data_IF_599338029583
#
_entry.id   IF_599338029583
#
_cell.length_a   1.000
_cell.length_b   1.000
_cell.length_c   1.000
_cell.angle_alpha   90.00
_cell.angle_beta   90.00
_cell.angle_gamma   90.00
#
_symmetry.space_group_name_H-M   'P 1'
#
loop_
_entity.id
_entity.type
_entity.pdbx_description
1 polymer ?
#
# COMPACT_ATOMS: atom_id res chain seq x y z
N UNK A 1 -17.40 -15.02 9.99
CA UNK A 1 -18.66 -15.16 10.31
C UNK A 1 -19.12 -16.86 10.34
N UNK A 2 -19.13 -17.46 11.77
CA UNK A 2 -19.65 -18.88 11.93
C UNK A 2 -21.56 -18.76 11.03
N UNK A 3 -21.36 -19.99 10.37
CA UNK A 3 -22.69 -20.38 9.93
C UNK A 3 -23.80 -21.00 10.94
N UNK A 4 -23.76 -20.84 12.40
CA UNK A 4 -24.68 -20.79 13.66
C UNK A 4 -25.04 -19.45 13.87
N UNK A 5 -24.32 -18.12 13.73
CA UNK A 5 -24.77 -16.82 14.29
C UNK A 5 -25.98 -16.10 13.86
N UNK A 6 -26.42 -17.01 12.71
CA UNK A 6 -27.77 -16.77 12.08
C UNK A 6 -29.23 -17.21 12.51
N UNK A 7 -28.92 -18.52 13.19
CA UNK A 7 -29.97 -19.01 13.97
C UNK A 7 -30.49 -18.61 15.51
N UNK A 8 -31.82 -18.07 15.12
CA UNK A 8 -32.71 -17.16 16.18
C UNK A 8 -32.82 -18.18 16.96
N UNK A 9 -31.76 -18.49 17.90
CA UNK A 9 -31.13 -18.86 19.34
C UNK A 9 -31.37 -17.90 20.61
N UNK A 10 -31.86 -18.31 21.16
CA UNK A 10 -32.15 -17.30 22.68
C UNK A 10 -30.80 -18.01 23.38
N UNK A 11 -29.53 -17.21 22.69
CA UNK A 11 -28.49 -17.48 23.07
C UNK A 11 -27.83 -17.28 24.51
N UNK A 12 -28.61 -16.24 24.95
CA UNK A 12 -28.80 -15.73 26.78
C UNK A 12 -28.99 -16.65 27.50
N UNK A 13 -29.88 -18.23 27.46
CA UNK A 13 -30.65 -19.37 27.83
C UNK A 13 -29.69 -20.24 28.04
N UNK A 14 -28.59 -20.34 26.41
CA UNK A 14 -27.64 -21.35 26.92
C UNK A 14 -26.68 -21.95 28.14
N UNK A 15 -26.50 -20.87 28.82
CA UNK A 15 -25.64 -21.16 29.86
C UNK A 15 -26.30 -21.80 30.86
N UNK A 16 -27.91 -21.14 31.00
CA UNK A 16 -28.80 -21.99 32.36
C UNK A 16 -29.08 -23.12 31.58
N UNK A 17 -29.41 -23.54 30.43
CA UNK A 17 -29.93 -24.88 29.89
C UNK A 17 -28.56 -25.94 30.35
N UNK A 18 -26.93 -25.14 30.06
CA UNK A 18 -25.88 -26.18 29.85
C UNK A 18 -25.80 -26.41 31.65
N UNK A 19 -26.24 -25.28 32.30
CA UNK A 19 -25.88 -25.73 33.74
C UNK A 19 -27.23 -26.65 34.62
N UNK A 20 -28.37 -26.43 34.16
CA UNK A 20 -29.78 -27.00 34.86
C UNK A 20 -29.34 -29.04 34.08
N UNK A 21 -29.38 -29.24 32.78
CA UNK A 21 -28.19 -30.44 32.23
C UNK A 21 -27.06 -31.35 33.19
N UNK A 22 -25.72 -30.11 33.03
CA UNK A 22 -25.31 -30.50 33.99
C UNK A 22 -25.43 -30.94 35.47
N UNK A 23 -26.01 -30.26 35.75
CA UNK A 23 -26.88 -30.59 37.57
C UNK A 23 -27.31 -31.59 37.56
N UNK A 24 -28.72 -31.61 36.60
CA UNK A 24 -28.95 -33.16 36.39
C UNK A 24 -28.32 -34.20 36.27
N UNK A 25 -27.64 -34.38 35.30
CA UNK A 25 -26.55 -35.63 35.25
C UNK A 25 -25.44 -35.76 36.52
N UNK A 26 -25.11 -34.39 37.01
CA UNK A 26 -24.37 -35.03 38.17
C UNK A 26 -24.59 -35.16 39.21
N UNK A 27 -25.90 -34.91 39.75
CA UNK A 27 -26.71 -34.88 40.83
C UNK A 27 -27.02 -36.89 40.89
N UNK A 28 -27.39 -37.28 40.29
CA UNK A 28 -27.62 -38.99 40.45
C UNK A 28 -26.31 -39.37 39.99
N UNK A 29 -25.01 -38.65 39.13
CA UNK A 29 -24.17 -39.61 38.99
C UNK A 29 -23.52 -40.00 40.54
N UNK A 30 -23.74 -38.93 41.36
CA UNK A 30 -23.31 -39.42 42.94
C UNK A 30 -23.80 -39.88 43.44
N UNK A 31 -24.77 -40.64 43.29
CA UNK A 31 -25.59 -41.78 44.09
C UNK A 31 -25.07 -42.96 44.35
N UNK A 32 -25.45 -43.33 45.44
CA UNK A 32 -24.86 -44.95 45.39
C UNK A 32 -25.88 -46.05 44.83
N UNK A 33 -26.99 -45.56 44.68
CA UNK A 33 -27.68 -46.55 43.61
C UNK A 33 -27.07 -47.00 42.04
N UNK A 34 -26.39 -47.98 41.70
CA UNK A 34 -25.49 -48.05 40.64
C UNK A 34 -27.02 -47.96 39.43
N UNK A 35 -27.81 -48.25 39.75
CA UNK A 35 -29.10 -47.76 38.53
C UNK A 35 -29.63 -46.73 38.19
N UNK A 36 -29.60 -45.45 39.61
CA UNK A 36 -29.48 -44.05 39.22
C UNK A 36 -28.29 -43.58 38.69
N UNK A 37 -27.19 -44.16 38.91
CA UNK A 37 -25.71 -43.71 38.05
C UNK A 37 -25.78 -44.22 36.37
N UNK A 38 -26.20 -45.41 36.18
CA UNK A 38 -26.23 -45.93 35.03
C UNK A 38 -27.16 -45.11 33.92
N UNK A 39 -28.60 -44.76 34.81
CA UNK A 39 -29.62 -43.49 34.32
C UNK A 39 -28.98 -42.41 33.93
N UNK A 40 -28.59 -41.61 34.75
CA UNK A 40 -27.76 -40.84 34.77
C UNK A 40 -26.73 -40.47 33.50
N UNK A 41 -25.94 -41.75 33.17
CA UNK A 41 -24.47 -41.62 32.46
C UNK A 41 -25.73 -41.78 31.16
N UNK A 42 -26.74 -42.74 30.78
CA UNK A 42 -27.39 -42.80 29.61
C UNK A 42 -27.98 -41.94 29.01
N UNK A 43 -28.59 -40.66 30.01
CA UNK A 43 -29.49 -39.52 29.89
C UNK A 43 -27.72 -38.44 29.44
N UNK A 44 -26.85 -38.43 29.90
CA UNK A 44 -25.69 -37.67 29.38
C UNK A 44 -25.02 -38.22 28.17
N UNK A 45 -24.92 -39.41 27.96
CA UNK A 45 -24.56 -39.60 26.39
C UNK A 45 -25.46 -39.65 25.55
N UNK A 46 -26.76 -39.99 25.55
CA UNK A 46 -27.88 -39.15 24.34
C UNK A 46 -27.02 -37.95 24.47
N UNK A 47 -27.66 -37.27 25.19
CA UNK A 47 -27.57 -35.75 25.32
C UNK A 47 -26.07 -35.26 24.91
N UNK A 48 -24.94 -35.66 24.80
CA UNK A 48 -23.93 -35.65 23.79
C UNK A 48 -23.88 -36.03 22.66
N UNK A 49 -24.72 -36.70 22.39
CA UNK A 49 -24.51 -37.63 20.99
C UNK A 49 -25.40 -36.71 20.14
N UNK A 50 -26.71 -36.49 20.73
CA UNK A 50 -27.62 -35.58 20.55
C UNK A 50 -26.97 -34.03 19.97
N UNK A 51 -26.38 -33.16 20.41
CA UNK A 51 -25.70 -31.76 20.28
C UNK A 51 -24.46 -32.46 19.95
N UNK A 52 -23.61 -33.58 19.64
CA UNK A 52 -22.54 -33.62 18.48
C UNK A 52 -22.82 -34.28 17.28
N UNK A 53 -24.38 -34.76 17.11
CA UNK A 53 -24.89 -35.20 15.92
C UNK A 53 -25.32 -33.96 14.76
N UNK A 54 -25.48 -32.51 15.71
CA UNK A 54 -25.47 -31.65 14.84
C UNK A 54 -24.13 -31.18 13.91
N UNK A 55 -23.40 -31.37 14.78
CA UNK A 55 -21.90 -30.98 14.67
C UNK A 55 -21.02 -31.90 13.37
N UNK A 56 -21.64 -33.00 13.55
CA UNK A 56 -21.17 -33.97 12.86
C UNK A 56 -21.41 -34.19 11.39
N UNK A 57 -22.86 -33.91 10.98
CA UNK A 57 -23.56 -33.48 9.99
C UNK A 57 -23.28 -32.61 9.36
N UNK A 58 -22.99 -31.32 10.21
CA UNK A 58 -22.87 -30.25 9.63
C UNK A 58 -21.35 -30.11 8.65
N UNK A 59 -20.13 -31.06 9.75
CA UNK A 59 -19.10 -31.31 9.79
C UNK A 59 -19.26 -31.85 8.06
N UNK A 60 -19.80 -32.99 8.17
CA UNK A 60 -19.85 -33.92 7.07
C UNK A 60 -19.94 -33.42 5.90
N UNK A 61 -21.38 -32.52 5.92
CA UNK A 61 -21.82 -31.80 4.58
C UNK A 61 -21.18 -30.56 4.38
N UNK A 62 -19.87 -30.15 5.00
CA UNK A 62 -19.18 -29.05 5.16
C UNK A 62 -17.59 -29.69 4.46
N UNK A 63 -17.49 -31.24 4.35
CA UNK A 63 -16.33 -31.76 4.36
C UNK A 63 -15.81 -31.30 2.33
N UNK A 64 -16.59 -31.53 1.40
CA UNK A 64 -16.51 -30.99 0.03
C UNK A 64 -16.22 -29.72 -0.12
N UNK A 65 -16.78 -28.70 0.18
CA UNK A 65 -16.19 -27.59 0.25
C UNK A 65 -14.71 -27.39 0.91
N UNK A 66 -14.73 -27.83 2.25
CA UNK A 66 -13.30 -27.69 2.97
C UNK A 66 -12.34 -28.55 1.55
N UNK A 67 -12.71 -29.69 1.17
CA UNK A 67 -11.66 -30.05 0.29
C UNK A 67 -11.00 -29.41 -0.69
N UNK A 68 -12.35 -29.06 -1.62
CA UNK A 68 -12.12 -28.16 -2.79
C UNK A 68 -11.51 -26.87 -2.35
N UNK A 69 -11.77 -26.10 -1.59
CA UNK A 69 -10.53 -25.23 -0.40
C UNK A 69 -9.20 -25.45 -0.55
N UNK A 70 -8.92 -26.36 0.13
CA UNK A 70 -7.49 -27.13 0.66
C UNK A 70 -6.76 -27.55 -1.13
N UNK A 71 -7.36 -28.19 -2.25
CA UNK A 71 -6.86 -28.22 -3.30
C UNK A 71 -6.77 -26.93 -4.03
N UNK A 72 -7.89 -25.71 -3.76
CA UNK A 72 -7.63 -24.42 -4.37
C UNK A 72 -6.40 -24.04 -3.91
N UNK A 73 -6.24 -24.13 -2.67
CA UNK A 73 -4.68 -23.32 -1.92
C UNK A 73 -3.84 -24.06 -2.34
N UNK A 74 -3.73 -25.23 -2.48
CA UNK A 74 -2.84 -25.97 -3.14
C UNK A 74 -1.98 -26.04 -4.13
N UNK A 75 -3.08 -25.36 -5.80
CA UNK A 75 -2.80 -25.22 -7.01
C UNK A 75 -2.09 -23.65 -6.61
N UNK A 76 -2.85 -22.58 -5.79
CA UNK A 76 -2.46 -21.33 -5.50
C UNK A 76 -0.39 -21.53 -5.05
N UNK A 77 -0.74 -21.87 -4.25
CA UNK A 77 1.20 -22.51 -3.66
C UNK A 77 1.47 -22.90 -4.91
N UNK A 78 1.57 -23.50 -5.44
CA UNK A 78 2.08 -24.66 -6.49
C UNK A 78 2.55 -23.41 -7.48
N UNK A 79 1.75 -22.66 -8.45
CA UNK A 79 1.49 -21.26 -9.14
C UNK A 79 2.57 -19.97 -8.43
N UNK A 80 2.30 -19.57 -7.81
CA UNK A 80 3.01 -19.43 -6.93
C UNK A 80 4.26 -19.43 -6.38
N UNK A 81 4.71 -20.67 -6.19
CA UNK A 81 6.27 -21.27 -6.21
C UNK A 81 7.04 -21.16 -7.61
N UNK A 82 6.20 -21.73 -8.87
CA UNK A 82 6.45 -21.83 -9.89
C UNK A 82 6.98 -20.61 -10.73
N UNK A 83 6.38 -19.42 -10.46
CA UNK A 83 6.69 -17.99 -10.80
C UNK A 83 7.86 -17.72 -9.28
N UNK A 84 8.47 -18.40 -9.06
CA UNK A 84 9.81 -17.69 -8.10
C UNK A 84 9.68 -17.20 -7.17
N UNK A 85 8.36 -16.78 -6.34
CA UNK A 85 8.31 -15.85 -5.27
C UNK A 85 8.03 -16.20 -4.15
N UNK A 86 8.24 -16.18 -3.06
CA UNK A 86 8.10 -16.64 -1.64
C UNK A 86 6.52 -15.74 -1.25
N UNK A 87 6.36 -15.11 -1.70
CA UNK A 87 5.44 -14.23 -0.89
C UNK A 87 3.89 -13.74 -2.34
N UNK A 88 2.67 -13.97 -1.88
CA UNK A 88 2.08 -13.28 -2.45
C UNK A 88 1.00 -12.32 -1.75
N UNK A 89 0.70 -11.23 -2.35
CA UNK A 89 -0.06 -10.35 -1.83
C UNK A 89 -1.66 -10.04 -2.25
N UNK A 90 -2.28 -10.26 -1.26
CA UNK A 90 -4.01 -10.17 -1.64
C UNK A 90 -4.51 -8.99 -2.21
N UNK A 91 -5.02 -8.93 -3.19
CA UNK A 91 -6.08 -7.56 -3.66
C UNK A 91 -7.45 -8.06 -3.88
N UNK A 92 -7.76 -7.57 -3.31
CA UNK A 92 -9.57 -8.07 -2.70
C UNK A 92 -9.88 -7.20 -1.59
N UNK A 93 -11.58 -7.71 -1.51
CA UNK A 93 -12.84 -7.13 -0.23
C UNK A 93 -12.09 -7.72 1.27
N UNK A 94 -12.61 -7.14 1.68
CA UNK A 94 -12.00 -7.60 3.51
C UNK A 94 -11.75 -9.07 3.78
N UNK A 95 -12.99 -9.43 3.15
CA UNK A 95 -13.17 -11.30 3.42
C UNK A 95 -12.04 -11.48 3.22
N UNK A 96 -11.65 -11.35 1.72
CA UNK A 96 -10.73 -11.69 0.98
C UNK A 96 -9.37 -11.72 1.36
N UNK A 97 -8.96 -10.56 1.90
CA UNK A 97 -7.46 -10.33 2.42
C UNK A 97 -7.31 -10.79 3.72
N UNK A 98 -8.97 -11.11 4.71
CA UNK A 98 -8.47 -11.33 5.85
C UNK A 98 -8.17 -13.19 5.65
N UNK A 99 -8.44 -13.69 4.64
CA UNK A 99 -8.12 -14.93 4.41
C UNK A 99 -6.47 -14.99 4.26
N UNK A 100 -5.50 -14.22 3.76
CA UNK A 100 -4.12 -13.74 4.05
C UNK A 100 -3.78 -14.91 5.21
N UNK A 101 -3.50 -14.55 6.38
CA UNK A 101 -3.16 -15.82 7.10
C UNK A 101 -3.80 -17.14 7.71
N UNK A 102 -4.73 -17.19 6.90
CA UNK A 102 -5.61 -18.71 6.87
C UNK A 102 -4.86 -19.52 5.71
N UNK A 103 -4.45 -19.06 4.47
CA UNK A 103 -3.64 -19.23 3.55
C UNK A 103 -2.19 -19.57 4.09
N UNK A 104 -1.76 -18.58 4.14
CA UNK A 104 -0.31 -18.61 4.88
C UNK A 104 -0.09 -19.72 6.05
N UNK A 105 -0.94 -20.21 7.02
CA UNK A 105 -0.81 -21.29 7.72
C UNK A 105 -1.33 -22.44 7.41
N UNK A 106 -1.88 -22.72 6.39
CA UNK A 106 -2.10 -24.06 5.68
C UNK A 106 -1.18 -24.38 4.25
N UNK A 107 -0.22 -23.51 4.34
CA UNK A 107 0.77 -23.38 2.87
C UNK A 107 2.16 -23.86 4.06
N UNK A 108 2.03 -23.60 5.17
CA UNK A 108 3.17 -23.59 6.32
C UNK A 108 3.85 -23.01 6.12
N UNK A 109 3.45 -21.71 5.23
CA UNK A 109 3.65 -20.28 5.18
C UNK A 109 4.93 -20.22 4.00
N UNK A 110 4.70 -21.47 3.12
CA UNK A 110 5.46 -21.83 1.78
C UNK A 110 4.64 -21.76 0.42
N UNK A 111 4.17 -20.66 0.07
CA UNK A 111 4.49 -19.75 0.12
C UNK A 111 3.45 -18.77 1.23
N UNK A 112 4.03 -17.48 1.69
CA UNK A 112 3.21 -16.48 2.57
C UNK A 112 2.35 -16.00 1.83
N UNK A 113 1.21 -15.39 2.01
CA UNK A 113 0.37 -14.13 1.81
C UNK A 113 0.16 -13.14 2.90
N UNK A 114 0.15 -12.14 1.71
CA UNK A 114 -0.45 -11.02 2.91
C UNK A 114 -1.28 -10.11 2.25
N UNK A 115 -1.69 -9.14 3.50
CA UNK A 115 -2.63 -8.67 3.54
C UNK A 115 -2.46 -6.86 2.84
N UNK A 116 -2.69 -6.29 2.06
CA UNK A 116 -1.97 -4.51 1.71
C UNK A 116 -1.81 -3.74 2.99
N UNK A 117 -3.01 -3.95 3.46
CA UNK A 117 -3.68 -2.90 4.60
C UNK A 117 -3.43 -3.36 5.93
N UNK A 118 -3.83 -4.19 6.51
CA UNK A 118 -4.18 -5.12 7.66
C UNK A 118 -2.39 -5.34 8.17
N UNK A 119 -1.63 -6.04 7.40
CA UNK A 119 -0.59 -6.47 8.03
C UNK A 119 0.79 -5.90 7.74
N UNK A 120 0.41 -4.65 7.16
CA UNK A 120 1.90 -3.76 6.35
C UNK A 120 2.78 -3.39 7.27
N UNK A 121 2.67 -4.05 9.23
CA UNK A 121 3.76 -3.52 10.08
C UNK A 121 4.10 -5.35 10.51
N UNK A 122 3.30 -6.08 9.76
CA UNK A 122 4.19 -7.80 10.57
C UNK A 122 4.88 -8.02 9.74
N UNK A 123 6.15 -8.54 10.57
CA UNK A 123 7.07 -9.13 9.44
C UNK A 123 6.80 -9.50 8.03
N UNK A 124 5.79 -10.56 7.97
CA UNK A 124 5.13 -11.20 6.54
C UNK A 124 5.10 -10.11 6.00
N UNK A 125 4.52 -8.84 6.08
CA UNK A 125 4.48 -8.52 4.89
C UNK A 125 5.68 -7.32 4.53
N UNK A 126 6.37 -6.98 5.47
CA UNK A 126 8.03 -6.13 5.30
C UNK A 126 8.70 -7.75 4.27
N UNK A 127 8.39 -9.04 4.44
CA UNK A 127 9.05 -9.92 3.79
C UNK A 127 8.39 -10.26 2.39
N UNK A 128 7.20 -9.47 2.48
CA UNK A 128 6.98 -9.92 0.86
C UNK A 128 6.81 -8.57 -0.14
N UNK A 129 7.46 -7.65 0.59
CA UNK A 129 7.80 -5.95 -0.01
C UNK A 129 9.68 -6.37 -0.29
N UNK A 130 10.28 -7.42 0.56
CA UNK A 130 11.72 -7.97 -0.01
C UNK A 130 11.48 -8.58 -1.15
N UNK A 131 10.55 -9.19 -1.82
CA UNK A 131 10.43 -10.40 -2.34
C UNK A 131 10.87 -9.63 -4.00
N UNK A 132 11.88 -10.33 -4.66
CA UNK A 132 12.07 -9.99 -6.09
C UNK A 132 11.44 -9.74 -7.41
N UNK A 133 10.28 -11.01 -6.70
CA UNK A 133 9.41 -11.05 -8.00
C UNK A 133 8.04 -10.55 -7.00
N UNK A 134 7.00 -9.65 -7.60
CA UNK A 134 5.73 -8.95 -7.26
C UNK A 134 5.22 -10.07 -7.67
N UNK A 135 3.67 -10.60 -6.67
CA UNK A 135 2.85 -11.28 -7.12
C UNK A 135 1.78 -10.78 -6.42
N UNK A 136 0.59 -10.24 -7.40
CA UNK A 136 -0.49 -9.63 -6.61
C UNK A 136 -1.84 -11.17 -6.55
N UNK A 137 -2.37 -11.82 -5.97
CA UNK A 137 -3.43 -12.50 -5.82
C UNK A 137 -4.93 -11.66 -5.91
N UNK A 138 -5.40 -11.48 -7.22
CA UNK A 138 -6.87 -10.74 -7.45
C UNK A 138 -7.57 -11.36 -7.69
N UNK A 139 -8.77 -10.48 -6.23
CA UNK A 139 -10.11 -11.65 -7.00
C UNK A 139 -10.55 -10.57 -8.12
N UNK A 140 -11.57 -11.88 -9.02
CA UNK A 140 -12.17 -11.76 -9.55
C UNK A 140 -13.07 -10.56 -9.82
N UNK A 141 -13.81 -10.24 -8.50
CA UNK A 141 -14.70 -8.67 -8.94
C UNK A 141 -13.75 -7.36 -8.67
N UNK A 142 -12.83 -7.57 -8.29
CA UNK A 142 -11.56 -6.60 -8.02
C UNK A 142 -10.58 -6.39 -9.45
N UNK A 143 -10.71 -7.22 -10.31
CA UNK A 143 -9.64 -7.15 -11.26
C UNK A 143 -9.95 -6.42 -12.33
N UNK A 144 -10.74 -6.26 -12.97
CA UNK A 144 -11.20 -4.60 -13.83
C UNK A 144 -10.60 -3.80 -13.16
N UNK A 145 -11.06 -3.21 -11.92
CA UNK A 145 -10.82 -2.10 -11.45
C UNK A 145 -8.86 -1.96 -11.15
N UNK A 146 -8.31 -3.01 -10.88
CA UNK A 146 -7.34 -3.31 -10.97
C UNK A 146 -6.65 -3.13 -12.44
N UNK A 147 -7.12 -3.98 -13.07
CA UNK A 147 -6.11 -3.61 -14.96
C UNK A 147 -6.45 -2.25 -14.77
N UNK A 148 -8.13 -1.43 -14.59
CA UNK A 148 -8.05 0.07 -14.79
C UNK A 148 -6.82 0.80 -14.03
N UNK A 149 -5.95 0.79 -12.76
CA UNK A 149 -5.02 1.08 -12.07
C UNK A 149 -3.87 1.08 -12.76
N UNK A 150 -3.33 -0.48 -13.30
CA UNK A 150 -2.32 -0.58 -13.68
C UNK A 150 -2.21 0.01 -15.49
N UNK A 151 -3.47 0.17 -16.72
CA UNK A 151 -3.68 0.93 -17.49
C UNK A 151 -3.09 2.49 -17.06
N UNK A 152 -3.57 2.44 -16.22
CA UNK A 152 -3.69 4.24 -15.72
C UNK A 152 -2.02 4.70 -15.35
N UNK A 153 -1.49 3.60 -14.76
CA UNK A 153 -0.07 4.08 -14.63
C UNK A 153 0.85 3.62 -15.41
N UNK A 154 0.38 2.93 -16.60
CA UNK A 154 0.79 2.82 -17.86
C UNK A 154 1.32 1.80 -17.68
N UNK A 155 1.75 0.70 -16.45
CA UNK A 155 2.53 -0.74 -16.30
C UNK A 155 2.26 -1.73 -17.03
N UNK A 156 2.83 -2.40 -17.35
CA UNK A 156 3.18 -3.84 -17.82
C UNK A 156 2.65 -5.44 -16.74
N UNK A 157 1.44 -5.81 -17.18
CA UNK A 157 1.52 -7.24 -16.48
C UNK A 157 1.02 -8.97 -17.47
N UNK A 158 0.98 -9.80 -16.49
CA UNK A 158 0.44 -11.04 -16.92
C UNK A 158 -0.34 -11.13 -16.12
N UNK A 159 -0.96 -12.19 -16.41
CA UNK A 159 -2.59 -12.50 -15.87
C UNK A 159 -1.88 -14.69 -15.75
N UNK A 160 -2.32 -14.97 -14.73
CA UNK A 160 -3.03 -16.30 -15.17
C UNK A 160 -3.81 -16.77 -14.02
N UNK A 161 -5.16 -17.05 -14.59
CA UNK A 161 -6.64 -17.12 -13.79
C UNK A 161 -6.04 -18.27 -13.40
N UNK A 162 -6.52 -18.80 -11.76
CA UNK A 162 -6.50 -20.21 -11.02
C UNK A 162 -7.91 -20.94 -11.42
N UNK A 163 -8.86 -20.13 -10.43
CA UNK A 163 -10.33 -20.78 -11.01
C UNK A 163 -11.28 -19.21 -10.93
N UNK A 164 -12.52 -19.68 -11.19
CA UNK A 164 -13.32 -18.73 -11.67
C UNK A 164 -13.64 -17.55 -10.25
N UNK A 165 -12.76 -17.63 -9.49
CA UNK A 165 -12.66 -16.14 -8.50
C UNK A 165 -11.33 -15.59 -8.19
N UNK A 166 -10.13 -16.11 -8.19
CA UNK A 166 -9.30 -15.59 -8.32
C UNK A 166 -8.18 -15.55 -9.49
N UNK A 167 -7.65 -14.49 -10.00
CA UNK A 167 -6.13 -14.37 -10.41
C UNK A 167 -5.13 -14.00 -10.19
N UNK A 168 -4.06 -14.80 -10.31
CA UNK A 168 -2.50 -13.77 -10.21
C UNK A 168 -2.40 -13.00 -11.32
N UNK A 169 -1.64 -11.71 -11.15
CA UNK A 169 -1.11 -10.44 -11.29
C UNK A 169 0.29 -10.61 -11.38
N UNK A 170 1.46 -10.92 -12.19
CA UNK A 170 2.91 -11.06 -12.30
C UNK A 170 3.65 -10.56 -13.57
N UNK A 171 4.75 -10.34 -13.33
CA UNK A 171 5.66 -10.11 -14.22
C UNK A 171 5.83 -8.37 -14.48
N UNK A 172 5.27 -7.97 -13.40
CA UNK A 172 4.69 -6.35 -13.24
C UNK A 172 6.00 -5.68 -13.97
N UNK A 173 5.71 -4.94 -14.52
CA UNK A 173 6.74 -4.02 -15.29
C UNK A 173 6.19 -1.99 -15.41
N UNK A 174 6.81 -1.33 -14.28
CA UNK A 174 6.24 -0.14 -14.92
C UNK A 174 6.78 0.68 -16.05
N UNK A 175 6.27 1.71 -16.02
CA UNK A 175 6.26 2.13 -17.39
C UNK A 175 7.82 2.74 -17.74
N UNK A 176 8.75 2.86 -18.96
CA UNK A 176 9.83 3.59 -19.41
C UNK A 176 9.87 5.33 -18.63
N UNK A 177 11.31 5.54 -17.45
CA UNK A 177 10.95 6.64 -16.98
C UNK A 177 12.03 7.29 -17.86
N UNK A 178 11.07 8.00 -19.16
CA UNK A 178 12.02 8.91 -19.67
C UNK A 178 10.76 10.32 -20.06
N UNK A 179 10.93 11.01 -18.63
CA UNK A 179 10.34 11.86 -18.15
C UNK A 179 11.17 12.71 -16.76
N UNK A 180 10.54 14.23 -16.37
CA UNK A 180 11.28 15.09 -15.48
C UNK A 180 10.15 16.28 -15.21
N UNK A 181 10.04 16.04 -13.69
CA UNK A 181 9.16 16.93 -13.34
C UNK A 181 8.66 17.99 -13.92
N UNK A 182 8.16 18.77 -14.02
CA UNK A 182 7.61 20.24 -14.65
C UNK A 182 7.75 21.22 -12.86
N UNK A 183 8.97 22.48 -13.19
CA UNK A 183 9.00 22.71 -12.29
C UNK A 183 7.51 23.75 -11.71
N UNK A 184 7.13 23.67 -10.50
CA UNK A 184 5.29 24.33 -10.32
C UNK A 184 5.77 25.52 -9.47
N UNK A 185 6.71 26.06 -8.96
CA UNK A 185 6.72 27.13 -8.70
C UNK A 185 5.95 28.24 -9.00
N UNK A 186 5.18 28.75 -8.36
CA UNK A 186 4.19 29.70 -9.54
C UNK A 186 3.48 29.46 -10.25
N UNK A 187 2.84 28.10 -10.03
CA UNK A 187 1.80 27.90 -11.08
C UNK A 187 0.72 28.20 -10.97
N UNK A 188 -0.55 28.35 -11.39
CA UNK A 188 -1.26 28.71 -10.75
C UNK A 188 -2.93 27.53 -10.62
N UNK A 189 -3.27 27.65 -9.76
CA UNK A 189 -4.39 26.70 -9.74
C UNK A 189 -5.58 26.95 -9.41
N UNK A 190 -6.38 26.41 -10.32
CA UNK A 190 -7.81 26.88 -10.08
C UNK A 190 -8.71 26.22 -9.52
N UNK A 191 -9.42 25.79 -8.90
CA UNK A 191 -10.52 25.03 -8.43
C UNK A 191 -11.72 25.21 -9.29
N UNK A 192 -11.83 24.13 -9.08
CA UNK A 192 -13.53 23.33 -10.04
C UNK A 192 -14.49 23.16 -8.49
N UNK A 193 -15.58 23.00 -9.52
CA UNK A 193 -16.83 22.82 -8.18
C UNK A 193 -16.62 21.58 -6.82
N UNK A 194 -17.27 21.55 -5.94
CA UNK A 194 -16.53 20.88 -4.55
C UNK A 194 -15.27 20.55 -4.00
N UNK A 195 -14.02 21.50 -4.49
CA UNK A 195 -13.17 22.00 -3.89
C UNK A 195 -12.87 22.79 -2.76
N UNK A 196 -12.17 22.19 -1.64
CA UNK A 196 -11.74 22.92 -0.43
C UNK A 196 -10.95 23.15 -0.23
N UNK A 197 -10.29 24.01 1.07
CA UNK A 197 -8.82 24.34 0.84
C UNK A 197 -8.28 25.25 -0.02
N UNK A 198 -6.96 26.03 -0.03
CA UNK A 198 -6.17 26.78 -1.04
C UNK A 198 -5.66 26.39 -1.88
N UNK A 199 -5.77 26.51 -3.09
CA UNK A 199 -5.45 25.47 -4.07
C UNK A 199 -3.45 25.84 -4.50
N UNK A 200 -3.01 26.75 -3.97
CA UNK A 200 -2.05 26.67 -4.35
C UNK A 200 -1.33 25.53 -3.06
N UNK A 201 -1.57 24.75 -2.29
CA UNK A 201 -1.53 23.95 -1.43
C UNK A 201 -0.66 22.80 -2.67
N UNK A 202 -1.30 22.62 -3.64
CA UNK A 202 -1.24 21.15 -4.39
C UNK A 202 0.12 21.41 -5.10
N UNK A 203 1.13 22.89 -4.91
CA UNK A 203 2.17 22.73 -5.60
C UNK A 203 3.34 23.45 -4.66
N UNK A 204 2.90 23.74 -2.84
CA UNK A 204 3.51 24.47 -2.53
C UNK A 204 5.09 23.58 -1.56
N UNK A 205 5.15 22.69 -1.96
CA UNK A 205 6.11 21.47 -1.59
C UNK A 205 5.94 20.96 -0.12
N UNK A 206 4.93 20.99 0.16
CA UNK A 206 4.91 20.73 1.89
C UNK A 206 3.41 19.75 1.85
N UNK A 207 3.74 19.04 2.63
CA UNK A 207 2.75 17.61 2.92
C UNK A 207 1.86 17.86 4.05
N UNK A 208 1.90 19.10 4.78
CA UNK A 208 0.74 19.22 5.95
C UNK A 208 0.00 19.99 5.75
N UNK A 209 0.16 20.65 4.18
CA UNK A 209 -1.25 21.83 3.33
C UNK A 209 -2.15 20.70 2.68
N UNK A 210 -3.44 20.84 3.20
CA UNK A 210 -4.27 19.67 1.88
C UNK A 210 -5.02 20.92 0.59
N UNK A 211 -5.61 20.27 -0.01
CA UNK A 211 -6.76 19.94 -0.76
C UNK A 211 -7.38 19.24 -1.18
N UNK A 212 -9.30 19.37 -0.49
CA UNK A 212 -10.00 18.43 -0.70
C UNK A 212 -10.97 18.66 -1.32
N UNK A 213 -11.40 17.10 -1.75
CA UNK A 213 -12.79 16.94 -2.45
C UNK A 213 -14.02 16.86 -2.06
N UNK A 214 -15.05 17.42 -2.10
CA UNK A 214 -16.41 17.06 -1.79
C UNK A 214 -16.66 15.62 -1.68
N UNK A 215 -17.77 14.65 -0.70
CA UNK A 215 -17.39 13.70 -0.79
C UNK A 215 -18.59 13.73 -2.19
N UNK A 216 -20.00 14.46 -2.10
CA UNK A 216 -21.11 14.54 -3.11
C UNK A 216 -20.79 15.04 -4.37
N UNK A 217 -19.61 15.80 -5.04
CA UNK A 217 -19.31 15.93 -6.24
C UNK A 217 -18.22 15.12 -6.76
N UNK A 218 -18.03 15.49 -7.73
CA UNK A 218 -16.43 15.31 -8.28
C UNK A 218 -16.01 16.20 -8.78
N UNK A 219 -15.39 16.60 -7.26
CA UNK A 219 -14.61 18.18 -7.37
C UNK A 219 -13.25 18.06 -8.28
N UNK A 220 -12.65 19.05 -8.87
CA UNK A 220 -11.51 19.36 -9.99
C UNK A 220 -10.76 20.51 -9.42
N UNK A 221 -9.30 20.21 -9.79
CA UNK A 221 -8.43 21.32 -10.33
C UNK A 221 -7.93 21.22 -11.22
N UNK A 222 -7.35 22.57 -12.34
CA UNK A 222 -6.82 22.90 -13.24
C UNK A 222 -5.21 23.67 -12.50
N UNK A 223 -4.25 22.91 -13.00
CA UNK A 223 -3.06 23.60 -13.13
C UNK A 223 -2.90 24.23 -14.65
N UNK A 224 -2.35 25.69 -14.49
CA UNK A 224 -1.91 26.31 -15.45
C UNK A 224 -0.21 26.28 -15.38
N UNK A 225 0.11 25.72 -16.43
CA UNK A 225 2.06 25.47 -16.28
C UNK A 225 2.78 26.99 -16.55
N UNK A 226 2.13 28.02 -17.15
CA UNK A 226 2.49 29.11 -17.65
C UNK A 226 2.60 28.96 -19.19
N UNK A 227 2.98 27.83 -19.68
CA UNK A 227 3.58 27.79 -20.72
C UNK A 227 3.12 26.75 -21.55
N UNK A 228 3.04 26.06 -22.63
CA UNK A 228 2.67 24.78 -23.41
C UNK A 228 3.65 24.14 -23.27
N UNK A 229 3.95 22.36 -22.95
CA UNK A 229 4.24 21.41 -22.51
C UNK A 229 4.71 20.31 -22.95
N UNK A 230 5.38 19.42 -23.27
CA UNK A 230 5.00 18.08 -24.01
C UNK A 230 5.03 16.88 -23.07
N UNK A 231 3.59 16.90 -22.11
CA UNK A 231 3.30 15.81 -21.01
C UNK A 231 3.36 14.47 -21.28
N UNK A 232 3.69 13.76 -20.66
CA UNK A 232 3.68 12.75 -20.16
C UNK A 232 2.82 12.20 -19.02
N UNK A 233 2.97 12.48 -17.47
CA UNK A 233 2.10 12.14 -16.80
C UNK A 233 1.63 13.21 -15.48
N UNK A 234 1.10 12.97 -14.26
CA UNK A 234 0.61 13.57 -13.90
C UNK A 234 0.61 12.54 -12.15
N UNK A 235 1.03 13.21 -10.76
CA UNK A 235 1.27 12.01 -9.82
C UNK A 235 0.73 12.95 -8.31
N UNK A 236 -0.28 12.37 -7.75
CA UNK A 236 -0.83 13.47 -6.58
C UNK A 236 -0.40 12.29 -5.60
N UNK A 237 0.11 12.87 -4.90
CA UNK A 237 0.60 12.95 -3.35
C UNK A 237 -0.46 12.57 -2.04
N UNK A 238 -0.91 11.70 -1.45
CA UNK A 238 -1.54 11.85 -0.18
C UNK A 238 -1.24 13.15 1.07
N UNK A 239 -2.51 13.50 1.28
CA UNK A 239 -2.44 13.90 2.59
C UNK A 239 -1.79 13.29 4.28
N UNK A 240 -1.20 12.17 3.88
CA UNK A 240 -0.83 10.95 4.74
C UNK A 240 -0.22 9.83 4.21
N UNK A 241 0.44 9.47 5.23
CA UNK A 241 1.31 7.78 5.09
C UNK A 241 0.31 6.63 5.16
N UNK A 242 -0.85 6.77 5.27
CA UNK A 242 -1.79 6.02 5.10
C UNK A 242 -2.31 5.60 3.04
N UNK A 243 -2.30 6.49 2.43
CA UNK A 243 -2.64 7.01 1.30
C UNK A 243 -4.56 6.56 1.00
N UNK A 244 -5.11 6.78 2.62
CA UNK A 244 -6.27 5.99 1.99
C UNK A 244 -7.02 7.42 1.79
N UNK A 245 -6.41 8.47 1.98
CA UNK A 245 -7.19 9.93 1.25
C UNK A 245 -7.26 10.16 0.19
N UNK A 246 -6.48 9.58 -0.72
CA UNK A 246 -6.36 9.73 -2.30
C UNK A 246 -7.80 9.30 -3.19
N UNK A 247 -8.08 10.05 -4.18
CA UNK A 247 -9.39 9.44 -4.92
C UNK A 247 -9.09 8.63 -5.43
N UNK A 248 -10.40 7.58 -5.23
CA UNK A 248 -10.43 6.22 -6.10
C UNK A 248 -10.88 5.97 -7.37
N UNK A 249 -11.44 6.75 -7.90
CA UNK A 249 -11.93 7.72 -9.17
C UNK A 249 -11.66 8.78 -9.62
N UNK A 250 -11.61 8.99 -11.03
CA UNK A 250 -11.40 10.05 -11.80
C UNK A 250 -10.96 10.38 -13.09
N UNK A 251 -10.62 11.39 -13.82
CA UNK A 251 -9.63 11.70 -15.09
C UNK A 251 -8.53 12.73 -14.65
N UNK A 252 -8.20 12.46 -15.74
CA UNK A 252 -6.90 13.21 -15.91
C UNK A 252 -7.08 13.91 -17.42
N UNK A 253 -6.95 15.37 -17.91
CA UNK A 253 -7.16 15.95 -19.48
C UNK A 253 -6.41 17.15 -19.35
N UNK A 254 -5.94 17.44 -20.37
CA UNK A 254 -5.21 18.33 -20.75
C UNK A 254 -5.93 19.59 -22.29
N UNK A 255 -5.33 20.78 -21.68
CA UNK A 255 -5.78 21.85 -22.44
C UNK A 255 -4.34 22.53 -23.12
N UNK A 256 -4.66 23.07 -23.94
CA UNK A 256 -3.57 24.27 -24.79
C UNK A 256 -3.86 25.49 -23.95
N UNK A 257 -5.57 25.55 -24.37
CA UNK A 257 -5.84 26.90 -24.10
C UNK A 257 -6.59 27.17 -23.13
N UNK A 258 -6.93 26.05 -22.35
CA UNK A 258 -7.73 26.25 -20.59
C UNK A 258 -9.31 26.63 -21.50
N UNK A 259 -9.96 26.37 -22.32
CA UNK A 259 -11.23 26.16 -22.97
C UNK A 259 -11.79 24.71 -22.95
N UNK A 260 -10.60 24.61 -23.75
CA UNK A 260 -11.19 23.06 -24.47
C UNK A 260 -10.46 21.99 -23.64
N UNK A 261 -10.63 20.82 -23.00
CA UNK A 261 -9.99 19.56 -22.03
C UNK A 261 -10.11 18.76 -22.85
N UNK A 262 -9.43 17.71 -23.31
CA UNK A 262 -8.94 16.68 -23.88
C UNK A 262 -8.97 15.57 -22.54
N UNK A 263 -9.85 14.78 -22.39
CA UNK A 263 -9.54 13.25 -21.22
C UNK A 263 -8.09 12.71 -22.18
N UNK A 264 -7.03 12.29 -21.21
CA UNK A 264 -5.61 11.44 -21.53
C UNK A 264 -5.66 10.22 -21.28
N UNK A 265 -6.64 10.41 -19.46
CA UNK A 265 -6.30 9.35 -18.37
C UNK A 265 -7.93 8.97 -18.55
N UNK A 266 -9.12 8.38 -18.66
CA UNK A 266 -10.18 7.70 -17.91
C UNK A 266 -10.49 6.84 -16.85
N UNK A 267 -10.42 6.97 -16.07
CA UNK A 267 -9.73 6.14 -14.32
C UNK A 267 -11.03 5.69 -13.80
N UNK A 268 -11.04 4.31 -13.55
CA UNK A 268 -11.94 3.82 -12.53
C UNK A 268 -11.46 2.65 -11.78
N UNK A 269 -10.69 3.50 -11.21
CA UNK A 269 -9.68 2.37 -10.12
C UNK A 269 -10.78 2.02 -9.04
N UNK A 270 -10.48 0.99 -7.77
CA UNK A 270 -11.24 1.05 -7.10
C UNK A 270 -9.87 1.21 -5.46
N UNK A 271 -8.16 1.62 -6.40
CA UNK A 271 -7.22 1.57 -5.67
C UNK A 271 -6.91 2.75 -5.21
N UNK A 272 -7.36 3.41 -4.18
CA UNK A 272 -6.47 4.58 -3.98
C UNK A 272 -4.89 4.86 -4.60
N UNK A 273 -4.09 4.01 -4.84
CA UNK A 273 -2.70 3.58 -4.55
C UNK A 273 -2.48 2.86 -5.62
N UNK A 274 -1.76 3.35 -7.06
CA UNK A 274 -0.82 2.69 -7.95
C UNK A 274 0.16 3.89 -8.08
N UNK A 275 1.69 2.96 -8.23
CA UNK A 275 2.41 3.95 -9.01
C UNK A 275 4.01 2.69 -8.63
N UNK A 276 4.99 3.61 -9.51
CA UNK A 276 5.99 3.06 -10.08
C UNK A 276 7.33 3.47 -8.63
N UNK A 277 8.34 2.57 -7.90
CA UNK A 277 9.29 2.74 -7.33
C UNK A 277 10.41 1.76 -7.64
N UNK A 278 11.34 2.48 -8.35
CA UNK A 278 12.89 1.86 -9.17
C UNK A 278 11.79 1.06 -10.27
N UNK A 279 12.29 -0.28 -10.09
CA UNK A 279 12.14 -1.34 -11.26
C UNK A 279 10.45 -1.90 -10.45
N UNK A 280 9.38 -1.19 -9.80
CA UNK A 280 8.30 -1.88 -9.30
C UNK A 280 7.24 -1.20 -9.22
N UNK A 281 6.51 -2.06 -9.47
CA UNK A 281 4.83 -1.79 -9.87
C UNK A 281 4.58 -1.91 -8.25
N UNK A 282 3.74 -1.03 -7.57
CA UNK A 282 2.70 -0.90 -6.30
C UNK A 282 1.86 -1.16 -6.39
N UNK A 283 0.58 -1.66 -5.86
CA UNK A 283 -0.66 -1.20 -5.92
C UNK A 283 -1.43 -1.73 -4.30
N UNK A 284 -1.71 -0.37 -3.57
CA UNK A 284 -1.94 -0.43 -2.48
C UNK A 284 -0.75 -0.18 -1.47
N UNK A 285 -0.92 0.02 -0.02
CA UNK A 285 0.20 0.16 0.66
C UNK A 285 0.38 1.38 1.69
N UNK A 286 1.05 1.06 2.60
CA UNK A 286 1.41 2.53 3.14
C UNK A 286 1.73 3.13 2.28
N UNK A 287 2.90 4.97 2.27
CA UNK A 287 3.40 5.88 1.56
C UNK A 287 3.06 5.26 0.08
N UNK A 288 1.82 5.06 -0.22
CA UNK A 288 1.48 5.15 -2.09
C UNK A 288 1.14 6.33 -2.19
N UNK A 289 1.12 6.33 -3.84
CA UNK A 289 0.98 8.04 -4.26
C UNK A 289 -0.10 7.32 -5.44
N UNK A 290 -0.89 7.93 -5.90
CA UNK A 290 -1.19 7.55 -7.18
C UNK A 290 -0.36 8.70 -8.52
N UNK A 291 -0.37 7.63 -9.50
CA UNK A 291 -0.31 7.95 -10.40
C UNK A 291 -0.50 7.60 -12.14
N UNK A 292 -0.54 8.98 -12.75
CA UNK A 292 -1.05 8.29 -14.08
C UNK A 292 0.42 8.85 -15.04
N UNK A 293 0.14 8.06 -16.01
CA UNK A 293 1.29 7.78 -17.07
C UNK A 293 0.05 7.99 -18.45
N UNK A 294 0.50 8.55 -19.24
CA UNK A 294 -0.54 9.27 -20.47
C UNK A 294 0.71 9.17 -22.34
N UNK A 295 0.25 9.04 -22.94
CA UNK A 295 0.90 9.35 -24.23
C UNK A 295 1.26 10.54 -24.47
N UNK A 296 2.16 11.14 -24.82
CA UNK A 296 3.12 12.50 -25.06
C UNK A 296 1.99 13.33 -26.07
N UNK A 297 1.78 14.51 -24.99
CA UNK A 297 0.86 15.44 -25.79
C UNK A 297 1.33 17.28 -25.54
N UNK A 298 1.18 18.30 -26.08
CA UNK A 298 1.36 19.02 -25.63
C UNK A 298 0.47 19.89 -25.16
N UNK A 299 0.89 20.87 -23.82
CA UNK A 299 -0.52 21.18 -22.85
C UNK A 299 -0.15 22.12 -22.53
N UNK A 300 -0.44 23.56 -22.05
CA UNK A 300 -0.26 24.08 -20.85
C UNK A 300 -1.11 24.43 -19.36
N UNK A 301 -2.26 23.43 -19.61
CA UNK A 301 -2.96 23.07 -18.71
C UNK A 301 -3.79 21.77 -18.20
N UNK A 302 -2.99 21.17 -16.99
CA UNK A 302 -3.70 19.92 -16.22
C UNK A 302 -4.75 19.92 -15.43
N UNK A 303 -5.88 19.28 -15.99
CA UNK A 303 -7.12 19.14 -15.27
C UNK A 303 -7.15 17.75 -14.60
N UNK A 304 -7.13 17.37 -13.45
CA UNK A 304 -7.70 16.43 -12.43
C UNK A 304 -9.05 16.80 -11.71
N UNK A 305 -10.19 15.49 -12.55
CA UNK A 305 -11.21 15.47 -11.36
C UNK A 305 -11.60 14.24 -11.07
N UNK A 306 -11.66 13.98 -9.71
CA UNK A 306 -11.78 12.95 -8.64
C UNK A 306 -12.92 12.81 -8.05
N UNK A 307 -13.51 11.65 -8.01
CA UNK A 307 -14.37 11.56 -6.49
C UNK A 307 -13.95 10.77 -5.28
N UNK A 308 -14.63 11.13 -4.23
CA UNK A 308 -14.48 10.81 -3.27
C UNK A 308 -14.11 9.27 -2.96
N UNK A 309 -13.26 9.21 -2.10
CA UNK A 309 -13.32 7.54 -1.87
C UNK A 309 -14.91 6.58 -1.49
N UNK A 310 -15.33 6.13 -2.71
CA UNK A 310 -16.84 5.86 -1.79
C UNK A 310 -16.42 4.36 -0.71
N UNK A 311 -17.08 4.75 -0.06
CA UNK A 311 -17.40 4.35 1.48
C UNK A 311 -17.51 2.73 1.24
N UNK A 312 -16.84 1.99 0.24
CA UNK A 312 -16.11 0.82 0.29
C UNK A 312 -15.10 0.85 -0.05
N UNK A 313 -13.97 1.30 0.49
CA UNK A 313 -12.57 0.45 0.78
C UNK A 313 -12.68 -1.03 0.65
N UNK A 314 -11.90 -1.76 -0.12
CA UNK A 314 -12.16 -3.46 -0.02
C UNK A 314 -12.45 -3.49 1.91
N UNK A 315 -13.25 -4.02 2.00
CA UNK A 315 -13.99 -3.58 3.48
C UNK A 315 -12.97 -3.97 4.45
N UNK A 316 -13.11 -2.88 5.47
CA UNK A 316 -12.31 -3.10 6.57
C UNK A 316 -13.29 -2.54 7.94
N UNK A 317 -13.52 -3.75 9.01
CA UNK A 317 -14.87 -3.56 10.00
C UNK A 317 -13.67 -3.39 11.17
N UNK A 318 -14.56 -2.02 11.29
CA UNK A 318 -15.79 -2.03 12.53
C UNK A 318 -15.04 -3.01 13.94
N UNK A 319 -14.03 -2.56 14.81
CA UNK A 319 -14.19 -2.16 15.89
C UNK A 319 -14.12 -0.81 16.78
N UNK A 320 -13.30 -0.41 15.98
CA UNK A 320 -13.33 1.58 16.46
C UNK A 320 -13.58 2.29 15.13
N UNK A 321 -14.20 3.15 15.52
CA UNK A 321 -14.66 4.66 14.42
C UNK A 321 -13.56 5.15 13.29
N UNK A 322 -12.75 4.18 12.83
CA UNK A 322 -11.98 4.94 10.95
C UNK A 322 -13.18 4.77 10.44
N UNK A 323 -13.63 5.81 10.78
CA UNK A 323 -14.70 6.78 9.38
C UNK A 323 -13.48 6.94 8.50
N UNK A 324 -12.68 6.34 7.04
CA UNK A 324 -12.28 6.23 6.31
C UNK A 324 -12.37 7.37 5.82
N UNK A 325 -11.65 8.66 5.02
CA UNK A 325 -12.19 9.84 4.62
C UNK A 325 -13.01 10.09 3.74
N UNK A 326 -14.54 10.39 4.16
CA UNK A 326 -15.15 10.51 3.04
C UNK A 326 -15.18 11.36 1.95
N UNK A 327 -13.99 12.17 1.94
CA UNK A 327 -13.47 13.58 0.99
C UNK A 327 -12.25 12.82 0.48
N UNK A 328 -11.62 13.34 -0.45
CA UNK A 328 -10.16 12.89 -1.16
C UNK A 328 -9.66 14.07 -0.40
N UNK A 329 -8.46 13.36 -0.31
CA UNK A 329 -7.27 14.57 0.03
C UNK A 329 -6.20 14.57 -0.54
N UNK A 330 -5.47 15.76 -1.18
CA UNK A 330 -4.07 15.35 -2.02
C UNK A 330 -2.99 16.62 -1.53
N UNK A 331 -2.04 16.64 -0.88
CA UNK A 331 -1.15 17.34 -0.44
C UNK A 331 -0.62 18.01 -2.11
N UNK A 332 0.22 17.41 -2.59
CA UNK A 332 0.70 17.85 -3.68
C UNK A 332 0.04 16.89 -4.81
N UNK A 333 0.21 17.66 -6.39
CA UNK A 333 0.36 17.41 -7.50
C UNK A 333 1.92 17.75 -8.03
N UNK A 334 2.30 16.62 -8.92
CA UNK A 334 3.53 16.79 -9.56
C UNK A 334 3.11 16.07 -11.22
N UNK A 335 3.74 17.56 -12.19
CA UNK A 335 3.30 16.80 -13.64
C UNK A 335 4.51 16.62 -14.15
N UNK A 336 4.73 15.71 -15.08
CA UNK A 336 6.00 15.04 -15.85
C UNK A 336 5.71 15.60 -17.50
N UNK A 337 6.79 16.31 -17.43
CA UNK A 337 7.13 16.16 -19.31
C UNK A 337 8.35 15.23 -19.82
N UNK A 338 8.14 15.39 -20.84
CA UNK A 338 9.09 14.37 -21.36
C UNK A 338 11.18 14.67 -21.34
N UNK A 339 11.43 13.36 -20.85
CA UNK A 339 12.71 13.64 -20.88
C UNK A 339 13.51 12.20 -21.44
N UNK A 340 14.80 12.58 -22.11
CA UNK A 340 15.84 11.24 -22.10
C UNK A 340 15.33 10.22 -21.55
N UNK A 341 14.87 9.29 -22.72
CA UNK A 341 14.79 7.49 -21.04
C UNK A 341 16.02 7.46 -20.44
N UNK A 342 15.81 7.49 -18.98
CA UNK A 342 17.21 6.39 -18.47
C UNK A 342 16.93 5.26 -18.24
N UNK A 343 17.92 4.40 -17.86
CA UNK A 343 18.42 3.17 -17.49
C UNK A 343 17.43 2.82 -16.99
N UNK A 344 16.61 1.54 -16.96
CA UNK A 344 16.32 0.58 -15.98
C UNK A 344 17.55 0.37 -14.65
N UNK A 345 17.15 0.37 -13.70
CA UNK A 345 17.84 -0.07 -12.66
C UNK A 345 18.46 -1.58 -12.12
N UNK A 346 19.91 -1.66 -12.63
CA UNK A 346 20.69 -3.05 -12.92
C UNK A 346 20.60 -3.33 -11.15
N UNK A 347 21.02 -4.82 -11.64
CA UNK A 347 21.57 -5.09 -10.27
C UNK A 347 23.01 -5.08 -10.16
N UNK A 348 23.45 -4.68 -10.79
CA UNK A 348 24.78 -3.65 -11.19
C UNK A 348 25.45 -2.25 -10.49
N UNK A 349 24.28 -1.57 -11.15
CA UNK A 349 23.95 -0.13 -10.45
C UNK A 349 23.24 0.22 -9.06
N UNK A 350 22.59 -1.13 -8.45
CA UNK A 350 22.35 -1.16 -7.05
C UNK A 350 23.82 -1.68 -6.27
N UNK A 351 24.51 -2.68 -7.07
CA UNK A 351 25.88 -2.58 -5.89
C UNK A 351 26.87 -1.45 -6.28
N UNK A 352 27.33 -1.11 -7.56
CA UNK A 352 27.30 -0.04 -7.27
C UNK A 352 27.69 1.47 -6.78
N UNK A 353 26.21 1.69 -6.25
CA UNK A 353 25.25 2.57 -5.57
C UNK A 353 26.02 2.05 -4.02
N UNK A 354 25.53 0.60 -3.68
CA UNK A 354 25.75 1.00 -2.14
C UNK A 354 27.20 0.69 -1.56
N UNK A 355 28.18 0.45 -2.59
CA UNK A 355 29.66 0.46 -2.65
C UNK A 355 30.38 1.54 -2.07
N UNK A 356 29.73 2.24 -3.23
CA UNK A 356 29.51 4.25 -3.29
C UNK A 356 29.43 4.09 -1.69
N UNK A 357 28.07 4.08 -0.99
CA UNK A 357 27.47 4.66 0.30
C UNK A 357 28.50 3.59 1.41
N UNK A 358 28.80 3.03 1.50
CA UNK A 358 29.67 2.00 2.02
C UNK A 358 30.81 2.81 2.51
N UNK A 359 31.61 2.75 1.35
CA UNK A 359 32.62 3.59 1.30
C UNK A 359 32.57 5.40 1.11
N UNK A 360 31.98 5.95 1.51
CA UNK A 360 31.08 7.41 2.15
C UNK A 360 30.25 7.00 3.56
N UNK A 361 30.68 5.83 4.48
CA UNK A 361 30.98 6.08 5.58
C UNK A 361 29.33 5.88 5.89
N UNK A 362 28.34 5.64 5.00
CA UNK A 362 26.90 6.02 5.43
C UNK A 362 26.12 5.03 6.07
N UNK A 363 25.72 5.36 7.11
CA UNK A 363 25.28 4.37 8.46
C UNK A 363 23.88 4.78 8.36
N UNK A 364 22.81 5.31 7.66
CA UNK A 364 21.55 5.30 6.83
C UNK A 364 21.43 5.98 6.11
N UNK A 365 20.27 5.48 5.03
CA UNK A 365 19.61 5.68 3.65
C UNK A 365 18.27 6.16 3.86
N UNK A 366 17.67 7.35 3.41
CA UNK A 366 16.22 7.22 2.82
C UNK A 366 16.16 6.94 1.26
N UNK A 367 15.22 6.13 0.88
CA UNK A 367 15.11 6.02 -0.52
C UNK A 367 13.67 5.55 -0.77
N UNK A 368 13.77 4.77 -2.04
CA UNK A 368 12.26 4.50 -2.12
C UNK A 368 11.73 2.88 -1.66
N UNK A 369 10.78 2.70 -2.00
CA UNK A 369 10.36 1.36 -1.69
C UNK A 369 10.78 -0.36 -1.83
N UNK A 370 11.73 0.33 -3.55
CA UNK A 370 12.06 -0.43 -4.11
C UNK A 370 13.61 -1.11 -3.73
N UNK A 371 14.38 0.53 -3.75
CA UNK A 371 15.62 0.06 -3.08
C UNK A 371 16.20 -0.10 -1.65
N UNK A 372 14.95 0.03 -0.86
CA UNK A 372 14.93 -0.07 0.42
C UNK A 372 15.51 -1.69 0.84
N UNK A 373 15.06 -2.42 0.25
CA UNK A 373 15.24 -4.29 0.45
C UNK A 373 16.68 -4.26 -0.01
N UNK A 374 16.67 -4.14 -1.10
CA UNK A 374 18.44 -4.57 -2.06
C UNK A 374 19.54 -3.94 -1.20
N UNK A 375 19.35 -2.37 -0.79
CA UNK A 375 20.40 -1.96 0.17
C UNK A 375 20.48 -3.11 1.71
N UNK A 376 19.70 -3.18 2.17
CA UNK A 376 19.37 -4.03 3.82
C UNK A 376 19.94 -5.41 2.94
N UNK A 377 19.53 -6.01 1.92
CA UNK A 377 20.36 -7.58 1.86
C UNK A 377 21.66 -7.60 1.85
N UNK A 378 22.20 -6.69 1.89
CA UNK A 378 24.17 -6.36 1.74
C UNK A 378 24.75 -6.08 3.51
N UNK A 379 23.70 -5.33 4.07
CA UNK A 379 24.13 -5.39 5.71
C UNK A 379 24.53 -6.78 6.08
N UNK A 380 25.74 -6.90 7.07
CA UNK A 380 25.86 -7.51 7.64
C UNK A 380 24.58 -8.24 8.74
N UNK A 381 24.61 -9.46 8.83
CA UNK A 381 23.24 -10.52 9.46
C UNK A 381 23.11 -9.44 10.61
N UNK A 382 23.58 -9.34 11.18
CA UNK A 382 23.96 -8.36 12.86
C UNK A 382 23.76 -7.32 12.94
N UNK A 383 24.18 -6.43 11.47
CA UNK A 383 23.84 -4.92 11.49
C UNK A 383 22.28 -4.30 11.38
N UNK A 384 22.04 -3.37 12.39
CA UNK A 384 20.76 -2.70 12.61
C UNK A 384 20.52 -1.94 11.04
N UNK A 385 18.89 -2.79 10.55
CA UNK A 385 18.73 -2.22 9.46
C UNK A 385 18.62 -0.54 9.57
N UNK A 386 19.28 -0.01 8.36
CA UNK A 386 19.40 1.00 8.32
C UNK A 386 19.30 1.97 6.46
N UNK A 387 18.12 1.26 6.13
CA UNK A 387 17.38 1.78 5.16
C UNK A 387 15.65 1.84 5.43
N UNK A 388 15.64 3.11 4.69
CA UNK A 388 13.67 3.13 4.93
C UNK A 388 13.18 3.35 3.24
N UNK A 389 11.94 2.86 3.77
CA UNK A 389 11.25 2.81 4.39
C UNK A 389 10.40 1.65 4.63
N UNK A 390 10.93 0.37 4.75
CA UNK A 390 10.87 -1.11 5.38
C UNK A 390 10.98 -0.94 6.54
N UNK A 391 11.73 -0.48 7.44
CA UNK A 391 12.22 -0.92 8.62
C UNK A 391 11.84 0.36 9.66
N UNK A 392 11.10 0.16 10.35
CA UNK A 392 11.08 1.71 11.60
C UNK A 392 12.08 1.22 12.51
N UNK A 393 13.20 2.12 12.55
CA UNK A 393 13.66 2.44 13.99
C UNK A 393 12.54 3.16 14.31
N UNK A 394 12.33 3.01 15.27
CA UNK A 394 11.67 4.43 16.47
C UNK A 394 12.73 5.33 16.73
N UNK A 395 13.81 4.94 17.12
CA UNK A 395 15.32 6.11 17.60
C UNK A 395 15.30 7.09 16.39
N UNK A 396 15.03 7.01 15.42
CA UNK A 396 15.59 8.09 14.01
C UNK A 396 14.24 8.65 13.53
N UNK A 397 13.39 7.99 14.24
CA UNK A 397 12.07 8.68 13.38
C UNK A 397 11.10 9.38 14.58
N UNK A 398 11.29 10.48 14.68
CA UNK A 398 10.80 11.22 15.80
C UNK A 398 9.46 10.62 16.29
N UNK A 399 9.53 9.64 17.67
CA UNK A 399 8.79 9.09 18.22
C UNK A 399 7.36 10.40 18.74
N UNK A 400 6.40 10.72 18.05
CA UNK A 400 5.21 11.34 18.64
C UNK A 400 4.54 10.00 18.93
N UNK A 401 4.31 10.13 20.22
CA UNK A 401 3.73 8.72 21.06
C UNK A 401 2.00 9.03 20.22
N UNK A 402 1.88 8.51 18.78
CA UNK A 402 0.77 8.07 18.37
C UNK A 402 0.88 7.71 16.81
N UNK A 403 0.51 7.37 16.04
CA UNK A 403 0.49 6.77 14.41
C UNK A 403 0.60 8.39 14.17
N UNK A 404 2.22 8.25 13.49
CA UNK A 404 2.69 10.03 12.70
C UNK A 404 1.93 9.74 11.67
N UNK A 405 0.84 10.72 10.98
CA UNK A 405 0.66 10.61 9.27
C UNK A 405 1.60 10.83 8.22
N UNK A 406 3.04 11.24 9.11
CA UNK A 406 4.23 11.37 8.23
C UNK A 406 5.33 10.55 8.66
N UNK A 407 6.52 10.44 7.74
CA UNK A 407 7.46 10.13 7.56
C UNK A 407 8.83 10.96 8.21
N UNK A 408 9.68 11.05 8.79
CA UNK A 408 10.17 12.60 9.01
C UNK A 408 11.66 12.15 9.00
N UNK A 409 12.56 12.88 8.32
CA UNK A 409 13.81 12.79 8.45
C UNK A 409 14.38 14.11 8.54
N UNK A 410 15.70 13.77 9.18
CA UNK A 410 16.37 14.66 9.83
C UNK A 410 18.15 14.77 9.07
N UNK A 411 18.14 15.25 8.37
CA UNK A 411 19.27 15.10 7.39
C UNK A 411 21.07 15.12 8.61
N UNK A 412 21.59 14.46 8.28
CA UNK A 412 22.85 14.51 9.28
C UNK A 412 23.97 14.01 8.87
N UNK A 413 25.22 14.01 8.92
CA UNK A 413 26.35 13.81 8.57
C UNK A 413 26.63 11.93 8.96
N UNK A 414 26.62 11.37 7.93
CA UNK A 414 27.17 10.18 7.33
C UNK A 414 25.52 9.44 7.33
N UNK A 415 24.53 10.26 7.10
CA UNK A 415 22.92 9.73 6.54
C UNK A 415 23.29 9.86 4.50
N UNK A 416 22.65 9.64 4.21
CA UNK A 416 21.93 9.70 2.68
C UNK A 416 20.84 9.24 2.33
N UNK A 417 20.40 10.42 1.39
CA UNK A 417 19.31 10.28 0.73
C UNK A 417 19.50 9.59 -0.86
N UNK A 418 18.89 8.35 -1.29
CA UNK A 418 18.79 8.34 -2.84
C UNK A 418 16.98 8.48 -3.07
N UNK A 419 17.05 8.95 -4.69
CA UNK A 419 15.83 9.49 -5.18
C UNK A 419 16.35 8.42 -6.69
N UNK A 420 15.16 8.43 -7.40
CA UNK A 420 14.97 8.28 -8.46
C UNK A 420 15.27 9.60 -9.45
N UNK A 421 16.72 9.03 -10.55
CA UNK A 421 18.03 10.12 -11.40
C UNK A 421 16.98 11.23 -11.35
N UNK A 422 15.44 10.87 -11.91
CA UNK A 422 14.15 11.71 -13.00
C UNK A 422 13.97 12.82 -11.58
N UNK A 423 14.13 12.52 -11.04
CA UNK A 423 14.04 13.54 -9.17
C UNK A 423 15.11 14.37 -8.87
N UNK A 424 15.98 14.05 -9.25
CA UNK A 424 17.55 14.85 -8.98
C UNK A 424 17.25 15.89 -8.13
N UNK A 425 17.02 16.82 -9.43
CA UNK A 425 17.36 17.87 -9.69
C UNK A 425 16.26 18.93 -8.88
N UNK A 426 14.73 18.11 -9.09
CA UNK A 426 14.27 18.83 -7.78
C UNK A 426 14.45 18.59 -6.44
N UNK A 427 15.20 17.86 -6.18
CA UNK A 427 15.15 16.71 -5.01
C UNK A 427 16.70 18.30 -4.55
N UNK A 428 17.20 18.07 -5.26
CA UNK A 428 18.55 19.32 -4.86
C UNK A 428 18.01 20.39 -5.10
N UNK A 429 16.43 21.16 -5.67
CA UNK A 429 16.23 22.05 -5.40
C UNK A 429 15.50 22.61 -4.36
N UNK A 430 15.20 20.88 -3.47
CA UNK A 430 14.14 21.07 -1.91
C UNK A 430 15.09 21.14 -1.06
N UNK A 431 16.46 20.41 -1.29
CA UNK A 431 17.93 20.49 -0.29
C UNK A 431 18.19 21.95 0.04
N UNK A 432 18.66 22.47 -1.03
CA UNK A 432 19.02 23.81 -1.48
C UNK A 432 17.85 25.03 -0.35
N UNK A 433 16.86 25.03 -0.62
CA UNK A 433 15.92 25.64 0.06
C UNK A 433 16.00 25.10 1.50
N UNK A 434 16.36 23.99 1.73
CA UNK A 434 15.99 23.62 3.36
C UNK A 434 17.39 23.73 4.18
N UNK A 435 18.54 23.32 3.52
CA UNK A 435 19.76 23.72 4.23
C UNK A 435 20.70 24.35 3.59
N UNK A 436 19.68 25.61 2.54
CA UNK A 436 20.74 26.99 2.36
C UNK A 436 21.58 26.36 0.88
N UNK A 437 22.58 27.69 0.80
CA UNK A 437 22.93 27.91 -0.59
C UNK A 437 24.67 26.74 -0.48
N UNK A 438 24.67 26.11 0.55
CA UNK A 438 26.54 25.73 0.82
C UNK A 438 26.48 24.08 0.18
N UNK A 439 25.51 23.57 -0.04
CA UNK A 439 25.43 22.05 -0.76
C UNK A 439 26.10 21.21 0.59
N UNK A 440 25.45 21.18 1.77
CA UNK A 440 26.01 20.13 2.56
C UNK A 440 26.09 19.02 2.12
N UNK A 441 26.14 18.09 1.02
CA UNK A 441 26.10 17.17 0.59
C UNK A 441 26.89 16.74 -0.41
N UNK A 442 27.99 15.44 -0.91
CA UNK A 442 28.12 14.62 -1.51
C UNK A 442 27.08 14.22 -2.64
N UNK A 443 26.72 14.77 -4.33
CA UNK A 443 25.89 14.44 -5.38
C UNK A 443 26.91 13.33 -6.21
N UNK A 444 26.16 12.27 -6.00
CA UNK A 444 26.78 11.37 -7.62
C UNK A 444 24.86 10.77 -7.68
N UNK A 445 25.54 10.86 -9.13
CA UNK A 445 24.76 9.60 -10.20
C UNK A 445 24.93 8.14 -10.27
N UNK A 446 23.97 6.91 -10.11
CA UNK A 446 24.23 5.58 -10.52
C UNK A 446 22.99 5.32 -11.07
N UNK A 447 23.21 5.56 -12.51
CA UNK A 447 22.00 5.00 -13.21
C UNK A 447 21.25 5.60 -13.44
N UNK A 448 19.71 4.44 -12.44
CA UNK A 448 18.42 5.04 -12.61
C UNK A 448 18.32 5.91 -11.09
N UNK A 449 19.50 5.90 -10.37
CA UNK A 449 19.13 6.74 -9.02
C UNK A 449 20.67 7.74 -8.81
N UNK A 450 20.01 8.74 -8.15
CA UNK A 450 21.00 9.85 -8.12
C UNK A 450 21.11 9.74 -5.95
N UNK A 451 22.10 9.98 -5.75
CA UNK A 451 22.71 9.91 -3.89
C UNK A 451 23.19 11.34 -3.60
N UNK A 452 22.71 11.58 -2.41
CA UNK A 452 22.74 12.67 -1.67
C UNK A 452 23.61 12.48 -0.02
N UNK A 453 24.70 12.36 0.11
CA UNK A 453 25.33 11.95 1.09
C UNK A 453 26.00 12.79 2.24
N UNK A 454 24.66 13.42 3.11
CA UNK A 454 25.07 14.59 4.10
C UNK A 454 26.39 14.55 4.72
N UNK A 455 26.96 15.88 4.52
CA UNK A 455 28.24 15.97 5.18
C UNK A 455 28.38 17.06 6.62
N UNK A 456 29.17 17.08 7.52
CA UNK A 456 29.42 17.96 8.53
C UNK A 456 29.60 19.20 8.69
N UNK A 457 29.44 19.78 7.00
CA UNK A 457 29.20 21.24 6.78
C UNK A 457 27.67 21.30 6.83
N UNK A 458 26.85 20.72 7.37
CA UNK A 458 25.20 20.94 7.62
C UNK A 458 25.08 21.86 8.74
N UNK A 459 24.20 22.54 8.67
CA UNK A 459 23.71 23.61 9.40
C UNK A 459 23.48 22.71 11.05
N UNK A 460 23.94 23.22 12.22
CA UNK A 460 23.59 22.80 13.16
C UNK A 460 22.23 22.05 13.93
N UNK A 461 21.22 22.63 13.47
CA UNK A 461 20.28 22.10 13.59
C UNK A 461 19.22 22.17 12.14
N UNK A 462 19.28 20.73 11.56
CA UNK A 462 18.72 21.36 10.04
C UNK A 462 17.08 20.64 10.34
N UNK A 463 16.58 21.23 9.35
CA UNK A 463 15.51 20.79 9.34
C UNK A 463 14.74 20.18 9.31
N UNK A 464 13.51 19.27 10.31
CA UNK A 464 13.10 17.93 9.64
C UNK A 464 12.23 17.83 8.34
N UNK A 465 12.48 16.98 7.40
CA UNK A 465 11.59 16.61 6.37
C UNK A 465 10.93 15.83 5.57
N UNK A 466 9.81 15.67 5.48
CA UNK A 466 8.76 14.72 5.10
C UNK A 466 8.87 14.13 4.05
N UNK A 467 9.32 12.90 3.78
CA UNK A 467 9.31 11.63 3.21
C UNK A 467 7.71 11.52 2.09
N UNK A 468 7.72 11.58 1.05
CA UNK A 468 6.27 11.29 0.41
C UNK A 468 6.71 10.32 -0.41
N UNK A 469 7.11 9.16 -0.14
CA UNK A 469 7.09 7.92 -1.18
C UNK A 469 8.16 7.79 -2.33
N UNK A 470 8.69 9.15 -2.72
CA UNK A 470 9.27 9.31 -3.77
C UNK A 470 10.65 10.06 -3.48
N UNK A 471 10.90 11.21 -2.46
CA UNK A 471 11.39 12.23 -2.19
C UNK A 471 11.04 12.75 -0.85
N UNK A 472 12.39 14.07 -0.60
CA UNK A 472 12.21 14.58 0.79
C UNK A 472 10.80 16.15 0.13
N UNK A 473 10.31 16.71 1.03
CA UNK A 473 9.63 18.04 0.95
C UNK A 473 9.76 18.58 2.22
N UNK A 474 9.22 19.53 2.44
CA UNK A 474 8.83 20.46 3.15
C UNK A 474 7.78 19.51 4.65
N UNK A 475 7.39 19.83 5.65
CA UNK A 475 6.37 19.55 6.45
C UNK A 475 5.80 20.65 5.99
#
# INVERSE_FOLDING_TARGET
>A
PHTMAHLPAARYLLPFWTMFLACAAAMPMGSASRRLRAAAGLLLAVWVGWNLHGAIVLGRLAVPDRDARLARRATLAKAVGKLGARHATLLGDYYFQSEANGMSFLTRRSPGFVAVGKERCLPAAQAAEREPVRIYLCQQSTLPAVQASLRALGAAWRETPIDATVTLLHDLRPPPRARQPVPLGGATVTPGPGLTGLPAHLTDGSQCTVVQGDRDQRSSFTLDLGRERNLCGLELIPADASSLTLPTHGAVALSTNGAVFRTVVPWKGRLPVAYAAGDGVYLGGGQGRLEFTFPLRPARYVRFTGASPAGRLLDIPRGEAHRGATEWMVSEARVYEAAAPRPAATDREVRELADYLDEMGVWFTACDRWLAPRLLARQPADATPCAFPLFERPGHLQEDGGEAPFWRFRPAPGTALVVAAELADEQAARLRQALGRGEPWYFSEHGAYASFVFLPTLPPAPPSLVWDGAMLIFE
#
